data_IF_848653277175
#
_entry.id   IF_848653277175
#
_cell.length_a   1.000
_cell.length_b   1.000
_cell.length_c   1.000
_cell.angle_alpha   90.00
_cell.angle_beta   90.00
_cell.angle_gamma   90.00
#
_symmetry.space_group_name_H-M   'P 1'
#
loop_
_entity.id
_entity.type
_entity.pdbx_description
1 polymer ?
#
# COMPACT_ATOMS: atom_id res chain seq x y z
N UNK A 1 34.50 3.08 -6.34
CA UNK A 1 35.92 1.58 -6.07
C UNK A 1 37.10 1.67 -6.83
N UNK A 2 38.01 1.92 -6.59
CA UNK A 2 39.98 2.04 -7.37
C UNK A 2 39.42 1.08 -8.40
N UNK A 3 40.18 1.34 -9.37
CA UNK A 3 40.19 0.54 -10.33
C UNK A 3 41.24 -0.34 -10.13
N UNK A 4 42.34 -0.65 -9.08
CA UNK A 4 42.75 -2.03 -9.42
C UNK A 4 42.12 -2.50 -8.45
N UNK A 5 40.60 -2.22 -7.63
CA UNK A 5 39.92 -3.52 -7.20
C UNK A 5 38.96 -4.22 -7.92
N UNK A 6 38.57 -3.41 -9.06
CA UNK A 6 37.62 -4.33 -10.29
C UNK A 6 38.03 -5.59 -10.64
N UNK A 7 37.08 -5.95 -10.53
CA UNK A 7 37.22 -7.52 -11.00
C UNK A 7 37.35 -7.64 -12.52
N UNK A 8 36.74 -6.41 -13.19
CA UNK A 8 37.36 -6.47 -14.63
C UNK A 8 39.04 -6.50 -15.24
N UNK A 9 39.77 -5.77 -13.87
CA UNK A 9 41.00 -5.42 -14.00
C UNK A 9 42.01 -6.80 -13.72
N UNK A 10 41.16 -8.08 -13.15
CA UNK A 10 41.78 -9.02 -12.73
C UNK A 10 41.27 -10.43 -13.51
N UNK A 11 40.70 -10.03 -14.67
CA UNK A 11 40.11 -10.67 -15.88
C UNK A 11 41.19 -10.33 -17.16
N UNK A 12 41.86 -8.76 -17.57
CA UNK A 12 42.27 -8.45 -18.53
C UNK A 12 43.65 -9.82 -18.72
N UNK A 13 43.16 -10.44 -19.86
CA UNK A 13 44.58 -11.28 -20.44
C UNK A 13 43.56 -12.83 -20.28
N UNK A 14 42.79 -12.89 -19.50
CA UNK A 14 42.08 -14.46 -19.12
C UNK A 14 41.10 -14.43 -20.74
N UNK A 15 41.40 -15.89 -21.11
CA UNK A 15 40.67 -16.36 -22.76
C UNK A 15 38.74 -15.85 -22.32
N UNK A 16 38.68 -16.21 -21.32
CA UNK A 16 36.88 -16.48 -21.07
C UNK A 16 36.18 -15.36 -20.19
N UNK A 17 37.14 -14.47 -19.46
CA UNK A 17 37.08 -13.51 -18.62
C UNK A 17 35.92 -14.15 -17.12
N UNK A 18 36.14 -15.07 -17.11
CA UNK A 18 35.14 -15.74 -15.63
C UNK A 18 33.88 -16.22 -16.42
N UNK A 19 33.36 -16.45 -17.55
CA UNK A 19 32.18 -16.60 -18.07
C UNK A 19 32.55 -18.40 -18.87
N UNK A 20 33.64 -18.93 -18.60
CA UNK A 20 33.68 -20.26 -19.07
C UNK A 20 33.66 -20.35 -20.63
N UNK A 21 34.15 -21.78 -21.21
CA UNK A 21 34.21 -21.52 -22.76
C UNK A 21 32.72 -22.62 -23.48
N UNK A 22 32.13 -23.24 -22.77
CA UNK A 22 31.28 -23.86 -23.12
C UNK A 22 29.57 -22.92 -23.31
N UNK A 23 29.29 -23.00 -21.85
CA UNK A 23 28.35 -21.98 -21.99
C UNK A 23 28.12 -20.84 -22.08
N UNK A 24 29.53 -19.60 -21.90
CA UNK A 24 29.88 -18.39 -22.07
C UNK A 24 29.00 -17.86 -22.00
N UNK A 25 29.04 -16.20 -22.28
CA UNK A 25 28.12 -14.93 -21.28
C UNK A 25 27.60 -14.39 -23.01
N UNK A 26 25.97 -15.05 -23.25
CA UNK A 26 25.55 -14.35 -24.41
C UNK A 26 24.72 -13.67 -24.00
N UNK A 27 23.88 -12.79 -24.72
CA UNK A 27 22.71 -11.45 -24.10
C UNK A 27 22.12 -12.11 -23.78
N UNK A 28 20.85 -12.67 -24.08
CA UNK A 28 19.75 -13.50 -23.52
C UNK A 28 19.84 -14.83 -23.60
N UNK A 29 20.17 -15.37 -22.92
CA UNK A 29 20.50 -16.91 -23.10
C UNK A 29 18.91 -17.94 -22.24
N UNK A 30 18.31 -17.14 -21.82
CA UNK A 30 16.75 -17.46 -21.97
C UNK A 30 15.63 -17.05 -22.60
N UNK A 31 15.98 -16.30 -24.05
CA UNK A 31 15.35 -15.32 -24.52
C UNK A 31 15.09 -14.10 -23.83
N UNK A 32 14.54 -13.41 -24.55
CA UNK A 32 13.75 -11.69 -24.29
C UNK A 32 13.03 -11.64 -23.28
N UNK A 33 12.59 -10.74 -22.34
CA UNK A 33 11.21 -10.18 -21.91
C UNK A 33 10.68 -11.44 -20.98
N UNK A 34 9.66 -12.25 -21.26
CA UNK A 34 8.83 -13.23 -20.06
C UNK A 34 8.86 -14.60 -21.12
N UNK A 35 9.52 -14.69 -22.62
CA UNK A 35 9.77 -15.60 -23.17
C UNK A 35 9.77 -16.91 -22.42
N UNK A 36 9.23 -18.12 -22.77
CA UNK A 36 9.55 -19.25 -21.99
C UNK A 36 8.71 -19.58 -20.75
N UNK A 37 7.60 -18.86 -20.85
CA UNK A 37 7.01 -18.58 -19.14
C UNK A 37 5.74 -19.86 -19.40
N UNK A 38 5.57 -20.63 -19.78
CA UNK A 38 5.20 -22.31 -19.79
C UNK A 38 5.83 -23.15 -20.21
N UNK A 39 7.27 -22.92 -20.63
CA UNK A 39 8.64 -23.59 -21.14
C UNK A 39 9.47 -23.65 -19.94
N UNK A 40 10.69 -22.99 -20.33
CA UNK A 40 11.69 -23.09 -19.45
C UNK A 40 11.95 -22.45 -18.02
N UNK A 41 11.03 -21.28 -18.24
CA UNK A 41 10.58 -20.08 -17.15
C UNK A 41 9.24 -20.96 -16.29
N UNK A 42 8.77 -22.32 -16.77
CA UNK A 42 7.27 -22.81 -15.92
C UNK A 42 7.83 -22.47 -14.52
N UNK A 43 9.13 -22.86 -13.56
CA UNK A 43 9.01 -23.05 -12.41
C UNK A 43 8.56 -21.45 -11.70
N UNK A 44 9.77 -20.34 -12.42
CA UNK A 44 9.30 -19.29 -12.02
C UNK A 44 8.03 -18.86 -12.45
N UNK A 45 7.34 -18.82 -13.21
CA UNK A 45 5.60 -18.22 -13.12
C UNK A 45 4.93 -18.92 -12.29
N UNK A 46 5.08 -20.61 -12.26
CA UNK A 46 3.81 -20.96 -11.60
C UNK A 46 4.34 -21.07 -10.00
N UNK A 47 5.39 -20.37 -9.69
CA UNK A 47 5.92 -20.43 -8.06
C UNK A 47 5.82 -18.79 -7.95
N UNK A 48 5.80 -17.80 -8.68
CA UNK A 48 5.70 -16.47 -7.94
C UNK A 48 4.83 -15.78 -8.93
N UNK A 49 3.96 -16.09 -9.63
CA UNK A 49 3.09 -15.41 -10.64
C UNK A 49 1.79 -16.60 -10.87
N UNK A 50 1.34 -17.24 -9.71
CA UNK A 50 0.06 -17.91 -9.86
C UNK A 50 -0.94 -17.46 -10.83
N UNK A 51 -1.52 -17.64 -11.38
CA UNK A 51 -2.93 -17.25 -12.39
C UNK A 51 -2.32 -16.50 -13.62
N UNK A 52 -1.03 -15.60 -13.72
CA UNK A 52 -0.27 -15.45 -14.75
C UNK A 52 -0.96 -15.40 -15.99
N UNK A 53 -1.03 -16.41 -16.81
CA UNK A 53 -1.78 -17.00 -18.17
C UNK A 53 -3.25 -17.48 -17.46
N UNK A 54 -4.12 -16.90 -19.23
CA UNK A 54 -5.49 -17.21 -19.00
C UNK A 54 -6.04 -16.07 -18.74
N UNK A 55 -7.57 -15.93 -18.72
CA UNK A 55 -8.50 -15.33 -18.47
C UNK A 55 -9.11 -15.34 -17.50
N UNK A 56 -10.02 -14.80 -16.25
CA UNK A 56 -10.72 -14.77 -15.20
C UNK A 56 -11.46 -13.64 -15.02
N UNK A 57 -12.99 -13.62 -15.38
CA UNK A 57 -13.61 -12.78 -14.82
C UNK A 57 -14.03 -11.72 -16.07
N UNK A 58 -14.45 -10.32 -15.98
CA UNK A 58 -15.30 -10.08 -16.94
C UNK A 58 -14.67 -8.60 -16.88
N UNK A 59 -14.33 -8.39 -18.24
CA UNK A 59 -13.55 -7.18 -18.72
C UNK A 59 -14.09 -5.94 -18.75
N UNK A 60 -13.59 -4.72 -18.47
CA UNK A 60 -14.18 -3.27 -18.32
C UNK A 60 -13.37 -2.31 -19.47
N UNK A 61 -13.95 -2.07 -20.34
CA UNK A 61 -13.30 -0.86 -21.09
C UNK A 61 -13.61 0.33 -20.54
N UNK A 62 -12.64 0.60 -21.23
CA UNK A 62 -12.45 2.27 -20.80
C UNK A 62 -12.31 2.67 -19.28
N UNK A 63 -11.81 1.85 -18.31
CA UNK A 63 -11.79 2.17 -16.90
C UNK A 63 -10.83 3.19 -16.42
N UNK A 64 -11.50 3.97 -16.28
CA UNK A 64 -10.98 5.30 -15.23
C UNK A 64 -10.51 5.27 -13.97
N UNK A 65 -9.36 5.45 -14.15
CA UNK A 65 -8.90 5.21 -12.17
C UNK A 65 -9.24 6.20 -11.25
N UNK A 66 -9.76 7.55 -11.87
CA UNK A 66 -10.37 8.48 -11.19
C UNK A 66 -11.94 8.28 -10.39
N UNK A 67 -12.63 7.14 -11.33
CA UNK A 67 -14.18 6.69 -10.59
C UNK A 67 -14.12 5.88 -9.66
N UNK A 68 -12.61 5.07 -9.20
CA UNK A 68 -12.80 4.33 -7.94
C UNK A 68 -12.00 5.12 -6.53
N UNK A 69 -11.54 6.50 -7.05
CA UNK A 69 -10.93 7.19 -5.71
C UNK A 69 -11.22 6.86 -4.67
N UNK A 70 -10.92 6.10 -3.64
CA UNK A 70 -11.20 6.15 -2.24
C UNK A 70 -10.44 5.69 -1.45
N UNK A 71 -9.66 7.01 -0.96
CA UNK A 71 -8.58 5.97 -0.32
C UNK A 71 -8.80 6.16 1.13
N UNK A 72 -8.62 4.98 1.51
CA UNK A 72 -8.89 4.48 2.86
C UNK A 72 -7.82 4.95 4.17
N UNK A 73 -8.92 4.99 5.38
CA UNK A 73 -7.53 5.23 6.44
C UNK A 73 -8.58 4.19 7.58
N UNK A 74 -7.64 3.56 8.70
CA UNK A 74 -8.08 2.55 9.39
C UNK A 74 -8.40 3.48 10.68
N UNK A 75 -8.98 3.22 11.63
CA UNK A 75 -9.40 3.90 12.97
C UNK A 75 -8.19 4.06 14.21
N UNK A 76 -7.51 3.07 13.85
CA UNK A 76 -5.72 3.07 15.09
C UNK A 76 -4.89 4.61 14.75
N UNK A 77 -5.67 4.98 13.06
CA UNK A 77 -4.71 6.17 12.58
C UNK A 77 -5.73 7.23 12.66
N UNK A 78 -7.00 7.37 12.92
CA UNK A 78 -7.68 8.30 13.21
C UNK A 78 -7.12 9.31 13.84
N UNK A 79 -6.52 9.24 15.37
CA UNK A 79 -6.14 10.70 16.17
C UNK A 79 -5.02 10.85 15.75
N UNK A 80 -4.36 10.36 15.16
CA UNK A 80 -3.06 10.64 14.80
C UNK A 80 -3.16 12.07 13.65
N UNK A 81 -4.71 12.12 13.18
CA UNK A 81 -4.55 13.16 11.87
C UNK A 81 -4.92 14.31 13.02
N UNK A 82 -5.47 14.58 14.31
CA UNK A 82 -5.68 15.53 15.01
C UNK A 82 -4.72 16.24 15.87
N UNK A 83 -4.84 17.74 15.19
CA UNK A 83 -3.36 18.34 15.83
C UNK A 83 -3.09 17.64 17.30
N UNK A 84 -1.57 17.77 17.37
CA UNK A 84 -1.29 17.42 18.35
C UNK A 84 -1.67 18.36 19.95
N UNK A 85 -1.79 19.64 19.53
CA UNK A 85 -2.22 20.39 21.10
C UNK A 85 -3.73 19.89 21.79
N UNK A 86 -4.61 19.67 20.07
CA UNK A 86 -5.81 19.17 20.35
C UNK A 86 -5.51 17.80 21.12
N UNK A 87 -4.90 16.98 20.49
CA UNK A 87 -5.36 15.40 20.90
C UNK A 87 -4.70 15.13 22.22
N UNK A 88 -3.78 16.08 22.26
CA UNK A 88 -3.01 15.68 24.16
C UNK A 88 -4.26 16.42 25.10
N UNK A 89 -5.27 17.61 24.56
CA UNK A 89 -5.63 18.02 25.51
C UNK A 89 -7.15 16.95 26.09
N UNK A 90 -7.32 16.89 24.66
CA UNK A 90 -9.33 15.50 24.75
C UNK A 90 -8.41 14.35 25.11
N UNK A 91 -7.10 13.78 25.07
CA UNK A 91 -6.99 12.45 25.17
C UNK A 91 -6.10 12.28 26.84
N UNK A 92 -5.79 13.70 27.07
CA UNK A 92 -5.79 13.87 29.12
C UNK A 92 -6.70 14.05 29.74
N UNK A 93 -7.47 14.03 28.91
CA UNK A 93 -9.35 14.24 29.96
C UNK A 93 -9.23 15.93 30.31
N UNK A 94 -8.32 16.92 29.89
CA UNK A 94 -8.50 17.89 29.88
C UNK A 94 -9.44 19.03 28.79
N UNK A 95 -10.33 18.30 28.05
CA UNK A 95 -10.87 18.50 27.73
C UNK A 95 -12.29 18.94 27.97
N UNK A 96 -13.02 19.71 27.37
CA UNK A 96 -14.49 20.21 27.81
C UNK A 96 -15.14 19.18 27.26
N UNK A 97 -16.14 18.90 28.60
CA UNK A 97 -17.02 17.62 28.44
C UNK A 97 -17.82 17.51 27.33
N UNK A 98 -18.77 18.88 26.72
CA UNK A 98 -19.44 19.16 25.87
C UNK A 98 -19.23 19.25 24.60
N UNK A 99 -17.61 19.27 24.25
CA UNK A 99 -17.12 19.61 22.76
C UNK A 99 -16.11 18.53 22.59
N UNK A 100 -16.15 17.74 21.47
CA UNK A 100 -15.59 17.04 20.87
C UNK A 100 -14.55 17.73 19.48
N UNK A 101 -13.75 16.92 19.02
CA UNK A 101 -13.01 17.47 17.43
C UNK A 101 -13.14 16.90 16.30
N UNK A 102 -13.40 17.48 15.54
CA UNK A 102 -14.51 17.55 13.99
C UNK A 102 -13.25 16.96 13.26
N UNK A 103 -13.20 15.75 12.72
CA UNK A 103 -11.93 15.67 11.68
C UNK A 103 -12.81 15.05 10.27
N UNK A 104 -12.49 16.52 9.47
CA UNK A 104 -12.66 16.23 7.92
C UNK A 104 -11.67 15.25 7.09
N UNK A 105 -12.18 14.06 6.80
CA UNK A 105 -11.44 13.18 5.74
C UNK A 105 -10.92 13.95 5.01
N UNK A 106 -11.70 14.70 4.43
CA UNK A 106 -11.45 14.94 2.08
C UNK A 106 -10.45 15.57 2.14
N UNK A 107 -10.10 16.69 2.78
CA UNK A 107 -9.07 17.62 2.70
C UNK A 107 -7.56 16.72 3.35
N UNK A 108 -7.61 16.04 4.18
CA UNK A 108 -6.93 14.99 4.34
C UNK A 108 -6.25 14.44 3.66
N UNK A 109 -7.14 14.13 2.42
CA UNK A 109 -6.25 12.98 1.43
C UNK A 109 -7.26 11.51 1.38
N UNK A 110 -8.57 11.39 2.58
CA UNK A 110 -8.72 9.89 2.81
C UNK A 110 -10.82 10.27 2.27
N UNK A 111 -10.84 9.69 1.91
CA UNK A 111 -12.02 9.43 1.38
C UNK A 111 -13.36 8.30 2.27
N UNK A 112 -12.55 7.60 2.85
CA UNK A 112 -13.12 6.42 3.58
C UNK A 112 -12.96 5.32 4.96
N UNK A 113 -13.57 5.46 6.08
CA UNK A 113 -12.77 4.94 6.58
C UNK A 113 -13.20 3.29 7.38
N UNK A 114 -12.16 2.73 7.71
CA UNK A 114 -12.81 1.35 7.77
C UNK A 114 -12.36 0.99 9.25
N UNK A 115 -12.91 -0.11 9.69
CA UNK A 115 -12.40 -0.86 11.52
C UNK A 115 -11.48 -1.43 11.93
N UNK A 116 -10.40 -1.62 11.51
CA UNK A 116 -9.38 -1.95 11.78
C UNK A 116 -8.82 -1.12 13.10
N UNK A 117 -8.41 -1.59 14.08
CA UNK A 117 -7.51 -1.55 15.38
C UNK A 117 -8.65 -0.71 16.12
N UNK A 118 -8.28 -0.17 17.26
CA UNK A 118 -9.20 0.38 18.27
C UNK A 118 -9.08 1.60 18.56
N UNK A 119 -10.10 2.45 19.16
CA UNK A 119 -10.31 3.77 19.36
C UNK A 119 -9.75 4.07 20.80
N UNK A 120 -9.62 4.96 20.98
CA UNK A 120 -9.64 5.91 22.71
C UNK A 120 -11.19 6.10 22.91
N UNK A 121 -11.51 5.59 24.21
CA UNK A 121 -12.73 6.06 24.89
C UNK A 121 -13.39 7.47 24.75
N UNK A 122 -12.81 8.21 23.62
CA UNK A 122 -12.96 9.54 23.67
C UNK A 122 -13.75 9.78 22.24
N UNK A 123 -14.99 10.91 22.34
CA UNK A 123 -15.68 11.45 21.91
C UNK A 123 -14.59 12.21 20.37
N UNK A 124 -15.38 11.67 18.86
CA UNK A 124 -14.64 12.29 18.14
C UNK A 124 -16.36 12.33 16.75
N UNK A 125 -16.27 13.40 16.14
CA UNK A 125 -16.99 13.67 14.77
C UNK A 125 -15.42 13.63 13.63
N UNK A 126 -16.74 12.38 13.03
CA UNK A 126 -15.63 11.81 11.76
C UNK A 126 -16.85 11.97 11.00
N UNK A 127 -15.58 12.75 9.40
CA UNK A 127 -16.54 13.75 8.34
C UNK A 127 -15.95 12.68 6.78
N UNK A 128 -16.74 12.02 6.28
CA UNK A 128 -16.47 10.94 5.04
C UNK A 128 -16.98 11.00 4.14
N UNK A 129 -16.67 10.18 3.25
CA UNK A 129 -17.63 9.76 1.91
C UNK A 129 -17.87 8.75 2.13
N UNK A 130 -17.82 7.64 2.87
CA UNK A 130 -17.93 6.44 3.56
C UNK A 130 -17.17 5.99 4.70
N UNK A 131 -18.25 4.95 5.31
CA UNK A 131 -17.54 4.59 6.78
C UNK A 131 -18.29 3.14 6.69
N UNK A 132 -17.27 2.22 6.78
CA UNK A 132 -17.57 1.02 7.03
C UNK A 132 -18.51 0.44 8.28
N UNK A 133 -19.79 -0.19 8.62
CA UNK A 133 -20.43 -0.42 9.35
C UNK A 133 -19.64 -0.84 10.42
N UNK A 134 -18.67 -1.61 10.44
CA UNK A 134 -17.49 -1.68 11.62
C UNK A 134 -17.13 -0.70 12.36
N UNK A 135 -16.45 0.40 12.00
CA UNK A 135 -16.09 1.73 11.78
C UNK A 135 -17.11 2.66 12.61
N UNK A 136 -18.12 2.65 11.65
CA UNK A 136 -19.06 3.39 12.24
C UNK A 136 -19.73 2.64 13.94
N UNK A 137 -19.59 1.12 14.08
CA UNK A 137 -19.94 1.14 15.11
C UNK A 137 -19.31 1.19 16.42
N UNK A 138 -17.97 1.31 16.00
CA UNK A 138 -16.61 1.44 17.14
C UNK A 138 -16.96 3.05 17.12
N UNK A 139 -16.99 4.22 16.36
CA UNK A 139 -17.27 5.45 16.45
C UNK A 139 -18.09 5.96 17.37
N UNK A 140 -19.33 5.11 17.28
CA UNK A 140 -20.38 5.22 18.18
C UNK A 140 -20.38 4.67 19.84
N UNK A 141 -19.69 3.80 19.70
CA UNK A 141 -18.91 2.97 21.11
C UNK A 141 -18.28 4.16 22.19
N UNK A 142 -17.48 4.71 21.20
CA UNK A 142 -16.82 5.50 21.99
C UNK A 142 -17.38 7.13 21.74
N UNK A 143 -18.30 7.11 21.68
CA UNK A 143 -18.90 8.00 22.57
C UNK A 143 -19.17 9.11 20.77
N UNK A 144 -18.53 8.96 19.78
CA UNK A 144 -18.66 9.58 18.60
C UNK A 144 -19.83 10.01 17.69
N UNK A 145 -19.28 10.35 16.37
CA UNK A 145 -20.76 10.95 15.85
C UNK A 145 -19.98 10.54 14.19
N UNK A 146 -20.63 9.92 13.56
CA UNK A 146 -20.28 9.74 11.89
C UNK A 146 -20.87 10.89 10.89
N UNK A 147 -20.44 11.51 10.62
CA UNK A 147 -21.41 12.52 9.17
C UNK A 147 -20.84 12.00 7.83
N UNK A 148 -21.60 11.20 7.16
CA UNK A 148 -21.66 11.58 5.37
C UNK A 148 -21.38 12.85 4.91
N UNK A 149 -20.49 13.30 4.12
CA UNK A 149 -20.36 14.06 2.98
C UNK A 149 -20.16 13.41 1.60
N UNK A 150 -21.01 14.30 0.77
CA UNK A 150 -20.76 13.97 -0.54
C UNK A 150 -19.38 14.18 -1.15
#
# INVERSE_FOLDING_TARGET
MPTRLSNTRKHRGHVSAGHGRVGKHRKHPGGRGLAGGQHHHRTNMDKYHPGYFGKVGMRYFHKLQNQFWAPVINLEKLWSLVPAEQREKYLSGKGDSDSAPVLDLLPLGYSKVLGXGRLPNVPIIVRARYVSAEAERKIKEAGGVVQLVA
#
